data_IF_775623528600
#
_entry.id   IF_775623528600
#
_cell.length_a   1.000
_cell.length_b   1.000
_cell.length_c   1.000
_cell.angle_alpha   90.00
_cell.angle_beta   90.00
_cell.angle_gamma   90.00
#
_symmetry.space_group_name_H-M   'P 1'
#
loop_
_entity.id
_entity.type
_entity.pdbx_description
1 polymer ?
#
# COMPACT_ATOMS: atom_id res chain seq x y z
N UNK A 1 -22.20 -3.51 12.62
CA UNK A 1 -21.99 -3.51 11.18
C UNK A 1 -21.65 -4.95 11.24
N UNK A 2 -22.77 -5.80 10.82
CA UNK A 2 -22.84 -7.76 10.31
C UNK A 2 -21.98 -7.48 8.94
N UNK A 3 -20.62 -8.03 8.86
CA UNK A 3 -20.23 -8.42 8.09
C UNK A 3 -20.79 -9.66 7.32
N UNK A 4 -22.11 -9.28 7.14
CA UNK A 4 -22.60 -10.65 6.21
C UNK A 4 -21.84 -10.17 4.10
N UNK A 5 -20.86 -11.22 4.77
CA UNK A 5 -20.36 -11.67 3.58
C UNK A 5 -21.15 -12.03 2.03
N UNK A 6 -21.41 -11.38 1.38
CA UNK A 6 -22.34 -11.80 0.10
C UNK A 6 -21.39 -12.15 -1.26
N UNK A 7 -22.12 -13.03 -2.07
CA UNK A 7 -21.36 -13.51 -3.17
C UNK A 7 -20.89 -12.65 -3.82
N UNK A 8 -21.36 -11.31 -4.19
CA UNK A 8 -20.80 -9.92 -4.65
C UNK A 8 -19.62 -9.46 -3.79
N UNK A 9 -19.74 -9.20 -2.70
CA UNK A 9 -18.55 -9.02 -2.06
C UNK A 9 -17.32 -9.46 -2.15
N UNK A 10 -17.19 -11.04 -1.94
CA UNK A 10 -16.53 -11.99 -2.35
C UNK A 10 -15.87 -11.78 -3.42
N UNK A 11 -16.92 -11.48 -4.89
CA UNK A 11 -16.49 -11.70 -6.31
C UNK A 11 -15.77 -10.48 -6.37
N UNK A 12 -15.98 -8.99 -5.52
CA UNK A 12 -15.48 -7.65 -5.53
C UNK A 12 -13.82 -7.79 -4.77
N UNK A 13 -13.85 -8.76 -4.04
CA UNK A 13 -12.44 -8.89 -3.53
C UNK A 13 -11.81 -9.92 -4.00
N UNK A 14 -11.97 -10.89 -4.50
CA UNK A 14 -11.23 -11.16 -5.41
C UNK A 14 -10.82 -10.59 -7.19
N UNK A 15 -11.76 -9.99 -7.37
CA UNK A 15 -11.20 -9.30 -8.46
C UNK A 15 -10.12 -7.98 -8.05
N UNK A 16 -10.67 -7.46 -7.08
CA UNK A 16 -9.62 -6.36 -6.38
C UNK A 16 -8.32 -6.96 -6.39
N UNK A 17 -7.84 -8.68 -5.60
CA UNK A 17 -6.91 -9.45 -5.69
C UNK A 17 -6.09 -9.25 -6.96
N UNK A 18 -7.01 -10.27 -7.96
CA UNK A 18 -6.67 -10.30 -9.68
C UNK A 18 -5.83 -9.14 -10.03
N UNK A 19 -7.04 -7.80 -9.32
CA UNK A 19 -6.26 -6.72 -10.03
C UNK A 19 -4.94 -6.52 -9.08
N UNK A 20 -4.43 -6.38 -8.23
CA UNK A 20 -3.26 -6.16 -7.30
C UNK A 20 -2.24 -6.99 -7.82
N UNK A 21 -2.68 -8.11 -8.24
CA UNK A 21 -1.16 -9.24 -7.96
C UNK A 21 -1.19 -9.30 -9.75
N UNK A 22 -2.62 -8.91 -10.86
CA UNK A 22 -1.68 -8.89 -12.14
C UNK A 22 -1.07 -7.62 -12.16
N UNK A 23 -1.02 -6.44 -11.66
CA UNK A 23 -0.44 -5.06 -12.03
C UNK A 23 0.97 -5.42 -11.57
N UNK A 24 1.14 -6.23 -10.33
CA UNK A 24 2.55 -6.15 -9.89
C UNK A 24 2.94 -7.31 -10.61
N UNK A 25 2.37 -8.16 -11.40
CA UNK A 25 3.20 -9.28 -12.42
C UNK A 25 3.64 -8.30 -13.71
N UNK A 26 2.80 -7.54 -13.80
CA UNK A 26 2.85 -6.61 -15.34
C UNK A 26 4.19 -5.77 -14.89
N UNK A 27 4.44 -5.14 -13.67
CA UNK A 27 5.51 -4.29 -13.36
C UNK A 27 6.54 -5.29 -13.35
N UNK A 28 6.65 -6.57 -13.23
CA UNK A 28 7.23 -7.72 -12.74
C UNK A 28 8.31 -7.92 -14.23
N UNK A 29 6.70 -8.50 -14.99
CA UNK A 29 7.74 -8.33 -16.64
C UNK A 29 7.84 -7.40 -17.22
N UNK A 30 7.50 -6.45 -17.22
CA UNK A 30 8.04 -5.17 -17.87
C UNK A 30 9.29 -4.35 -17.42
N UNK A 31 9.61 -4.29 -16.15
CA UNK A 31 11.08 -4.17 -15.51
C UNK A 31 11.84 -4.77 -15.10
N UNK A 32 11.95 -6.14 -14.63
CA UNK A 32 12.14 -7.32 -14.34
C UNK A 32 12.71 -7.49 -12.96
N UNK A 33 11.57 -6.37 -12.09
CA UNK A 33 12.06 -5.84 -10.99
C UNK A 33 10.41 -6.20 -10.03
N UNK A 34 11.07 -6.23 -8.63
CA UNK A 34 9.65 -6.53 -7.89
C UNK A 34 9.19 -5.52 -7.59
N UNK A 35 7.69 -5.15 -7.49
CA UNK A 35 7.16 -4.41 -7.50
C UNK A 35 7.57 -3.88 -5.64
N UNK A 36 8.15 -2.70 -5.55
CA UNK A 36 8.08 -2.11 -4.17
C UNK A 36 7.59 -0.76 -4.11
N UNK A 37 6.69 -0.17 -3.66
CA UNK A 37 5.98 1.42 -3.54
C UNK A 37 7.50 1.99 -3.27
N UNK A 38 8.13 1.86 -1.58
CA UNK A 38 9.15 2.56 -1.63
C UNK A 38 10.72 2.36 -2.18
N UNK A 39 10.57 1.51 -2.50
CA UNK A 39 11.67 0.85 -4.02
C UNK A 39 11.73 2.05 -5.35
N UNK A 40 10.63 1.66 -5.43
CA UNK A 40 10.06 2.46 -7.19
C UNK A 40 10.08 3.76 -6.45
N UNK A 41 10.01 4.62 -5.00
CA UNK A 41 9.72 5.99 -5.03
C UNK A 41 10.99 6.44 -5.02
N UNK A 42 12.21 5.51 -4.58
CA UNK A 42 13.60 5.76 -4.07
C UNK A 42 13.89 6.07 -5.31
N UNK A 43 14.00 4.84 -6.04
CA UNK A 43 14.50 5.13 -7.58
C UNK A 43 13.98 6.46 -8.75
N UNK A 44 12.83 6.59 -8.37
CA UNK A 44 12.18 7.49 -9.37
C UNK A 44 13.03 9.36 -8.77
N UNK A 45 13.66 8.98 -7.20
CA UNK A 45 14.68 10.23 -7.38
C UNK A 45 15.49 10.21 -7.91
N UNK A 46 16.07 8.96 -8.63
CA UNK A 46 17.87 8.57 -9.14
C UNK A 46 17.99 9.52 -10.22
N UNK A 47 19.11 9.40 -10.80
CA UNK A 47 19.75 10.24 -11.70
C UNK A 47 19.17 9.62 -13.12
N UNK A 48 18.80 8.34 -13.29
CA UNK A 48 18.62 7.85 -14.37
C UNK A 48 17.15 7.03 -14.10
N UNK A 49 15.88 7.41 -13.90
CA UNK A 49 14.64 6.78 -13.45
C UNK A 49 14.16 5.72 -14.45
N UNK A 50 13.84 4.50 -14.00
CA UNK A 50 13.27 3.83 -15.18
C UNK A 50 12.23 4.15 -14.98
N UNK A 51 11.77 4.13 -16.75
CA UNK A 51 10.66 4.70 -17.08
C UNK A 51 9.27 4.14 -16.76
N UNK A 52 9.49 2.76 -17.01
CA UNK A 52 8.18 1.79 -16.83
C UNK A 52 7.44 2.20 -15.10
N UNK A 53 8.46 1.90 -14.36
CA UNK A 53 8.51 2.82 -12.65
C UNK A 53 8.23 4.02 -12.41
N UNK A 54 7.94 5.21 -13.15
CA UNK A 54 7.52 6.32 -13.11
C UNK A 54 6.31 6.29 -13.84
N UNK A 55 5.69 5.46 -14.54
CA UNK A 55 4.53 5.34 -15.32
C UNK A 55 3.83 4.39 -14.76
N UNK A 56 4.35 3.63 -13.58
CA UNK A 56 3.50 2.79 -12.64
C UNK A 56 3.06 3.96 -11.14
N UNK A 57 3.74 4.19 -11.06
CA UNK A 57 4.12 5.38 -9.82
C UNK A 57 2.98 6.26 -10.35
N UNK A 58 3.02 6.91 -11.33
CA UNK A 58 1.76 8.32 -12.03
C UNK A 58 0.20 7.22 -11.95
N UNK A 59 0.46 5.89 -12.43
CA UNK A 59 -0.63 5.67 -12.38
C UNK A 59 -1.49 4.94 -10.97
N UNK A 60 -0.21 4.77 -10.00
CA UNK A 60 -1.20 4.74 -8.69
C UNK A 60 -1.25 5.82 -8.23
N UNK A 61 -0.59 6.84 -8.62
CA UNK A 61 -1.44 8.02 -7.94
C UNK A 61 -3.09 8.73 -8.47
N UNK A 62 -2.81 8.54 -10.02
CA UNK A 62 -3.90 9.17 -10.19
C UNK A 62 -5.51 7.88 -10.53
N UNK A 63 -5.06 7.03 -10.70
CA UNK A 63 -6.42 6.29 -10.42
C UNK A 63 -7.21 6.44 -9.33
N UNK A 64 -7.25 6.93 -7.87
CA UNK A 64 -7.76 7.45 -7.20
C UNK A 64 -8.84 8.59 -7.66
N UNK A 65 -8.24 9.48 -8.60
CA UNK A 65 -8.66 11.00 -8.45
C UNK A 65 -9.41 9.88 -9.96
N UNK A 66 -9.33 9.58 -10.51
CA UNK A 66 -10.08 8.99 -12.09
C UNK A 66 -11.08 8.18 -11.93
N UNK A 67 -11.12 7.35 -10.64
CA UNK A 67 -12.30 6.84 -9.28
C UNK A 67 -13.54 7.61 -9.20
N UNK A 68 -12.94 9.10 -9.22
CA UNK A 68 -14.20 10.34 -8.62
C UNK A 68 -15.51 10.18 -9.99
N UNK A 69 -14.65 9.96 -10.93
CA UNK A 69 -15.62 9.97 -12.58
C UNK A 69 -16.65 8.89 -12.23
N UNK A 70 -16.61 7.67 -11.71
CA UNK A 70 -17.37 6.65 -11.81
C UNK A 70 -17.86 6.81 -10.36
N UNK A 71 -17.83 6.49 -9.14
CA UNK A 71 -18.42 7.26 -8.08
C UNK A 71 -17.47 8.41 -7.22
N UNK A 72 -18.39 9.45 -6.16
CA UNK A 72 -18.11 10.12 -5.99
C UNK A 72 -17.26 9.70 -4.52
N UNK A 73 -16.03 10.26 -3.95
CA UNK A 73 -15.46 9.64 -3.07
C UNK A 73 -16.31 9.69 -2.13
N UNK A 74 -16.37 8.60 -1.02
CA UNK A 74 -16.70 8.74 0.24
C UNK A 74 -16.10 9.09 1.09
N UNK A 75 -15.39 10.76 1.74
CA UNK A 75 -14.57 10.68 2.30
C UNK A 75 -15.48 10.66 3.57
N UNK A 76 -14.82 9.42 4.06
CA UNK A 76 -15.29 8.68 5.41
C UNK A 76 -14.70 9.99 6.27
N UNK A 77 -15.21 10.00 7.38
CA UNK A 77 -15.68 11.53 8.29
C UNK A 77 -13.99 11.46 9.20
N UNK A 78 -12.87 10.74 8.53
CA UNK A 78 -11.84 10.74 9.23
C UNK A 78 -11.25 12.25 8.59
N UNK A 79 -11.65 12.86 8.37
CA UNK A 79 -10.83 14.10 7.66
C UNK A 79 -11.60 15.26 8.67
N UNK A 80 -12.47 15.19 10.00
CA UNK A 80 -12.93 15.86 10.76
C UNK A 80 -12.53 17.20 11.25
N UNK A 81 -10.74 17.08 11.07
CA UNK A 81 -9.49 18.08 11.30
C UNK A 81 -8.52 17.84 10.77
N UNK A 82 -7.59 18.39 9.97
CA UNK A 82 -6.46 17.90 9.09
C UNK A 82 -5.61 17.98 10.54
N UNK A 83 -4.75 16.92 11.11
CA UNK A 83 -3.95 16.95 11.91
C UNK A 83 -2.98 16.67 11.37
N UNK A 84 -2.36 17.70 10.72
CA UNK A 84 -0.98 17.95 9.72
C UNK A 84 0.06 17.61 10.40
N UNK A 85 0.32 17.82 12.10
CA UNK A 85 1.54 17.74 12.56
C UNK A 85 1.34 15.78 12.70
N UNK A 86 0.96 15.31 13.17
CA UNK A 86 0.19 13.65 13.37
C UNK A 86 0.82 13.06 11.59
N UNK A 87 0.24 13.43 10.91
CA UNK A 87 0.33 13.04 9.47
C UNK A 87 1.63 13.14 9.02
N UNK A 88 2.53 14.24 9.37
CA UNK A 88 3.85 14.48 8.42
C UNK A 88 4.51 13.68 9.68
N UNK A 89 4.46 13.39 10.98
CA UNK A 89 5.39 12.67 11.81
C UNK A 89 5.09 11.15 11.56
N UNK A 90 3.93 10.77 11.46
CA UNK A 90 3.77 9.35 10.78
C UNK A 90 4.11 9.02 9.04
N UNK A 91 4.08 10.34 8.08
CA UNK A 91 4.75 9.52 7.16
C UNK A 91 6.10 9.56 7.22
N UNK A 92 7.19 10.58 7.63
CA UNK A 92 8.40 10.37 8.30
C UNK A 92 8.62 9.20 8.99
N UNK A 93 7.98 8.61 10.01
CA UNK A 93 8.33 7.32 10.94
C UNK A 93 7.99 6.28 9.66
N UNK A 94 7.07 6.18 8.99
CA UNK A 94 7.03 4.78 8.10
C UNK A 94 7.85 4.88 7.04
N UNK A 95 8.33 6.20 6.36
CA UNK A 95 9.54 6.48 5.57
C UNK A 95 10.63 5.40 6.07
N UNK A 96 11.22 6.11 7.13
CA UNK A 96 12.57 5.60 8.15
C UNK A 96 12.01 4.19 8.29
N UNK A 97 11.02 4.01 8.92
CA UNK A 97 10.63 2.71 8.90
C UNK A 97 10.89 1.77 7.90
N UNK A 98 10.45 2.08 6.66
CA UNK A 98 10.71 0.96 5.29
C UNK A 98 11.94 1.23 4.44
N UNK A 99 12.64 2.51 4.80
CA UNK A 99 14.03 2.05 5.23
C UNK A 99 14.64 0.96 5.68
N UNK A 100 15.21 1.39 6.88
CA UNK A 100 15.11 -0.04 7.77
C UNK A 100 14.92 -1.34 7.85
N UNK A 101 13.87 -1.37 7.57
CA UNK A 101 13.17 -2.61 7.08
C UNK A 101 13.64 -3.39 5.60
N UNK A 102 14.48 -2.59 4.47
CA UNK A 102 14.91 -2.72 3.33
C UNK A 102 13.27 -3.12 2.09
N UNK A 103 12.11 -2.45 2.41
CA UNK A 103 11.00 -2.42 2.01
C UNK A 103 9.70 -2.39 2.94
N UNK A 104 8.76 -2.68 2.05
CA UNK A 104 7.75 -2.22 2.70
C UNK A 104 6.44 -3.22 2.89
N UNK A 105 5.45 -3.25 3.14
CA UNK A 105 3.71 -3.82 3.50
C UNK A 105 4.26 -4.43 1.74
N UNK A 106 3.90 -3.56 1.17
CA UNK A 106 3.62 -3.81 -0.11
C UNK A 106 4.33 -4.96 -0.89
N UNK A 107 5.39 -4.37 -1.08
CA UNK A 107 7.00 -5.50 -1.54
C UNK A 107 6.72 -6.46 -1.28
N UNK A 108 7.04 -6.85 0.64
CA UNK A 108 7.28 -7.82 1.23
C UNK A 108 6.09 -8.65 1.65
N UNK A 109 4.48 -8.15 1.30
CA UNK A 109 3.18 -9.22 1.41
C UNK A 109 3.22 -8.90 -0.13
N UNK A 110 3.11 -8.28 -1.26
CA UNK A 110 2.36 -9.07 -2.77
C UNK A 110 3.40 -9.50 -3.13
N UNK A 111 4.34 -9.65 -3.63
CA UNK A 111 5.74 -10.10 -3.79
C UNK A 111 6.45 -11.25 -3.17
N UNK A 112 6.82 -10.47 -1.80
CA UNK A 112 7.62 -11.39 -0.94
C UNK A 112 6.64 -12.80 -0.49
N UNK A 113 5.79 -12.42 0.13
CA UNK A 113 4.89 -13.53 0.28
C UNK A 113 4.35 -14.64 -0.75
N UNK A 114 4.82 -14.44 -2.11
CA UNK A 114 4.01 -15.05 -3.10
C UNK A 114 5.18 -15.90 -3.29
N UNK A 115 6.31 -15.43 -2.92
CA UNK A 115 7.99 -16.62 -3.36
C UNK A 115 8.53 -16.94 -2.10
N UNK A 116 7.56 -17.25 -1.28
CA UNK A 116 7.68 -18.48 -0.39
C UNK A 116 8.44 -17.88 1.23
N UNK A 117 8.93 -16.69 1.18
CA UNK A 117 10.14 -16.26 1.88
C UNK A 117 9.64 -16.17 3.37
N UNK A 118 10.71 -16.71 4.25
CA UNK A 118 10.17 -16.75 5.63
C UNK A 118 10.89 -15.15 5.95
N UNK A 119 11.44 -14.42 5.82
CA UNK A 119 12.20 -13.51 5.98
C UNK A 119 11.19 -12.10 5.64
N UNK A 120 10.01 -12.76 4.50
CA UNK A 120 9.03 -11.49 4.19
C UNK A 120 7.87 -11.82 5.16
N UNK A 121 7.51 -12.96 5.53
CA UNK A 121 6.63 -13.71 6.51
C UNK A 121 7.05 -12.76 7.99
N UNK A 122 7.93 -13.06 8.00
CA UNK A 122 8.37 -12.23 9.27
C UNK A 122 8.27 -10.43 9.41
N UNK A 123 8.66 -9.82 8.61
CA UNK A 123 9.03 -8.74 8.40
C UNK A 123 7.20 -8.60 8.27
N UNK A 124 6.51 -8.80 7.28
CA UNK A 124 4.96 -8.98 7.40
C UNK A 124 3.90 -8.83 8.66
N UNK A 125 4.43 -9.59 9.23
CA UNK A 125 4.03 -10.07 10.97
C UNK A 125 4.22 -8.78 11.86
N UNK A 126 5.64 -7.87 11.91
CA UNK A 126 6.03 -7.14 12.91
C UNK A 126 4.96 -5.86 12.19
N UNK A 127 5.06 -5.94 11.08
CA UNK A 127 4.23 -4.60 10.41
C UNK A 127 2.97 -4.63 10.63
N UNK A 128 2.17 -5.41 10.64
CA UNK A 128 0.81 -5.80 11.20
C UNK A 128 0.92 -6.23 12.78
N UNK A 129 1.32 -6.69 13.28
CA UNK A 129 1.23 -6.62 14.99
C UNK A 129 1.53 -5.60 15.32
N UNK A 130 2.83 -4.62 14.73
CA UNK A 130 2.84 -3.24 15.24
C UNK A 130 1.64 -2.43 14.98
N UNK A 131 1.17 -2.50 13.87
CA UNK A 131 0.16 -1.69 13.40
C UNK A 131 -1.00 -1.94 13.94
N UNK A 132 -1.56 -3.22 14.35
CA UNK A 132 -2.75 -3.49 15.58
C UNK A 132 -2.27 -3.35 16.65
N UNK A 133 -1.36 -3.11 17.67
CA UNK A 133 -1.36 -2.66 18.82
C UNK A 133 -1.08 -0.81 18.19
N UNK A 134 -0.52 -0.22 17.70
CA UNK A 134 -0.47 1.45 17.34
C UNK A 134 -2.19 1.83 17.60
N UNK A 135 -3.22 1.06 16.59
CA UNK A 135 -4.69 1.07 16.75
C UNK A 135 -5.15 0.60 18.10
N UNK A 136 -4.69 -0.29 18.63
CA UNK A 136 -5.35 -0.59 20.21
C UNK A 136 -5.18 0.45 20.90
N UNK A 137 -3.74 1.01 21.05
CA UNK A 137 -3.19 2.22 22.02
C UNK A 137 -4.16 3.34 21.90
N UNK A 138 -4.84 3.74 20.63
CA UNK A 138 -5.74 4.85 20.22
C UNK A 138 -5.31 5.82 19.47
N UNK A 139 -4.24 5.00 18.86
CA UNK A 139 -3.83 6.27 17.59
C UNK A 139 -4.93 6.26 16.54
N UNK A 140 -5.57 4.88 16.11
CA UNK A 140 -6.92 4.74 15.56
C UNK A 140 -8.23 5.47 16.35
N UNK A 141 -8.54 6.54 16.16
CA UNK A 141 -10.13 6.62 16.09
C UNK A 141 -10.35 6.71 17.60
N UNK A 142 -10.49 7.94 18.59
CA UNK A 142 -11.53 8.20 19.57
C UNK A 142 -12.51 8.93 18.55
N UNK A 143 -13.56 8.11 19.31
CA UNK A 143 -15.29 8.09 18.42
C UNK A 143 -15.57 9.93 18.35
#
# INVERSE_FOLDING_TARGET
MSIVFSLPDALASLAGGLLIGGSAALLLLGSGRIAGISGIFGNALSTAPDRVRVVFLLALLTTPWLWRLVQPLQLGGALATPQWGALIGAGLLVGVGTQLGNGCTSGHGVCGLANFSLRSLVAVLTFMGVAMIVVALGFGVTA
#
